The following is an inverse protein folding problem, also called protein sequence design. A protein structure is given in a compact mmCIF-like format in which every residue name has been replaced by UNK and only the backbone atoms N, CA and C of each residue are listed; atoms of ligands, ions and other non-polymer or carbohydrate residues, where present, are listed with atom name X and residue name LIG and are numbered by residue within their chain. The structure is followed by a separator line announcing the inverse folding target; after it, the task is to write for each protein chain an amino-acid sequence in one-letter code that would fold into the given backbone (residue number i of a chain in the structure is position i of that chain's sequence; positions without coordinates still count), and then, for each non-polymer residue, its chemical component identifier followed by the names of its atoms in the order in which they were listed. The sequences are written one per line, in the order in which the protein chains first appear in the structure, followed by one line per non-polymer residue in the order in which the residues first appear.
data_IF_296355844715
#
_entry.id   IF_296355844715
#
_cell.length_a   1.000
_cell.length_b   1.000
_cell.length_c   1.000
_cell.angle_alpha   90.00
_cell.angle_beta   90.00
_cell.angle_gamma   90.00
#
_symmetry.space_group_name_H-M   'P 1'
#
loop_
_entity.id
_entity.type
_entity.pdbx_description
1 polymer ?
#
# COMPACT_ATOMS: atom_id res chain seq x y z
N UNK A 1 3.13 -10.06 20.82
CA UNK A 1 4.30 -10.67 19.39
C UNK A 1 3.43 -9.82 18.46
N UNK A 2 3.79 -9.34 17.32
CA UNK A 2 2.94 -9.36 16.17
C UNK A 2 2.87 -10.29 15.42
N UNK A 3 1.32 -10.83 15.28
CA UNK A 3 0.85 -11.60 14.37
C UNK A 3 1.82 -11.83 13.09
N UNK A 4 2.31 -11.12 12.65
CA UNK A 4 3.04 -11.41 10.94
C UNK A 4 5.01 -11.44 11.05
N UNK A 5 5.05 -11.72 12.40
CA UNK A 5 6.89 -11.82 12.63
C UNK A 5 7.12 -13.43 13.03
N UNK A 6 5.70 -14.33 12.49
CA UNK A 6 5.86 -15.64 12.91
C UNK A 6 6.81 -16.26 12.13
N UNK A 7 7.31 -15.69 11.24
CA UNK A 7 7.96 -16.70 10.00
C UNK A 7 9.55 -16.79 9.69
N UNK A 8 10.16 -15.59 10.54
CA UNK A 8 11.62 -15.44 10.38
C UNK A 8 12.33 -15.97 12.15
N UNK A 9 13.17 -16.98 12.23
CA UNK A 9 13.26 -17.32 13.69
C UNK A 9 14.55 -16.25 13.85
N UNK A 10 14.84 -15.06 13.32
CA UNK A 10 16.00 -13.83 13.21
C UNK A 10 15.46 -12.79 14.25
N UNK A 11 14.41 -12.65 14.11
CA UNK A 11 13.35 -11.64 15.04
C UNK A 11 12.17 -11.69 14.77
N UNK A 12 11.45 -10.74 16.05
CA UNK A 12 10.17 -10.39 15.82
C UNK A 12 9.57 -8.89 16.14
N UNK A 13 8.33 -8.32 15.85
CA UNK A 13 7.95 -7.15 16.07
C UNK A 13 7.09 -7.33 17.36
N UNK A 14 7.50 -6.61 18.34
CA UNK A 14 6.15 -6.82 19.44
C UNK A 14 5.90 -5.30 20.35
N UNK A 15 5.26 -5.11 20.66
CA UNK A 15 4.68 -3.97 21.83
C UNK A 15 4.72 -4.03 23.19
N UNK A 16 5.01 -2.84 24.05
CA UNK A 16 5.45 -3.17 25.21
C UNK A 16 5.02 -1.92 25.90
N UNK A 17 3.99 -1.66 26.79
CA UNK A 17 2.81 -0.21 26.96
C UNK A 17 3.11 0.62 25.95
N UNK A 18 2.21 -0.02 24.68
CA UNK A 18 1.71 1.10 23.57
C UNK A 18 3.15 1.49 22.75
N UNK A 19 4.38 1.08 22.94
CA UNK A 19 5.98 1.24 22.12
C UNK A 19 5.85 0.02 21.42
N UNK A 20 6.36 0.49 20.28
CA UNK A 20 6.80 -0.39 18.92
C UNK A 20 8.11 -1.04 19.40
N UNK A 21 8.40 -2.13 19.41
CA UNK A 21 9.67 -2.77 19.65
C UNK A 21 10.24 -3.51 18.67
N UNK A 22 11.71 -3.99 18.05
CA UNK A 22 11.64 -5.43 17.64
C UNK A 22 12.66 -6.08 18.80
N UNK A 23 12.77 -7.02 18.50
CA UNK A 23 13.79 -7.98 19.12
C UNK A 23 14.76 -8.89 18.22
N UNK A 24 15.68 -9.18 18.49
CA UNK A 24 16.63 -9.59 17.60
C UNK A 24 17.28 -10.66 18.42
N UNK A 25 17.01 -12.37 17.67
CA UNK A 25 17.25 -13.62 18.60
C UNK A 25 18.56 -14.19 18.00
N UNK A 26 19.19 -14.63 19.10
CA UNK A 26 20.48 -15.74 18.96
C UNK A 26 20.74 -16.11 17.67
N UNK A 27 19.75 -16.57 16.85
CA UNK A 27 19.70 -16.62 15.45
C UNK A 27 20.64 -16.03 14.56
N UNK A 28 20.09 -15.05 14.81
CA UNK A 28 20.88 -13.40 13.77
C UNK A 28 21.97 -12.89 14.43
N UNK A 29 22.02 -13.11 15.28
CA UNK A 29 23.78 -12.93 16.16
C UNK A 29 24.58 -12.26 15.06
N UNK A 30 25.21 -13.43 14.45
CA UNK A 30 26.49 -12.77 13.61
C UNK A 30 26.10 -11.77 12.50
N UNK A 31 24.96 -12.17 12.00
CA UNK A 31 24.39 -11.15 10.55
C UNK A 31 24.37 -9.39 10.95
N UNK A 32 23.75 -10.00 12.35
CA UNK A 32 23.11 -8.38 12.70
C UNK A 32 24.32 -7.63 13.45
N UNK A 33 25.31 -8.28 14.13
CA UNK A 33 27.39 -7.38 14.16
C UNK A 33 27.73 -7.33 12.55
N UNK A 34 27.61 -8.20 12.05
CA UNK A 34 28.15 -7.73 10.21
C UNK A 34 27.37 -6.47 10.09
N UNK A 35 26.18 -6.47 10.07
CA UNK A 35 25.36 -5.90 9.45
C UNK A 35 25.62 -4.16 10.06
N UNK A 36 25.86 -4.28 11.77
CA UNK A 36 26.25 -2.97 12.36
C UNK A 36 27.56 -2.80 11.73
N UNK A 37 28.36 -3.53 12.09
CA UNK A 37 30.38 -3.17 12.08
C UNK A 37 30.19 -2.38 10.20
N UNK A 38 29.75 -3.41 9.29
CA UNK A 38 30.37 -2.86 8.09
C UNK A 38 29.56 -1.18 7.17
N UNK A 39 29.19 -1.12 8.41
CA UNK A 39 28.44 0.33 8.06
C UNK A 39 27.66 0.99 6.69
N UNK A 40 27.00 -0.54 6.20
CA UNK A 40 25.44 -0.30 5.81
C UNK A 40 24.71 0.25 6.55
N UNK A 41 24.72 -0.40 7.55
CA UNK A 41 23.65 0.19 8.36
C UNK A 41 23.00 1.51 8.45
N UNK A 42 24.22 2.08 8.88
CA UNK A 42 23.61 3.85 9.15
C UNK A 42 24.06 4.66 7.34
N UNK A 43 24.51 4.24 6.64
CA UNK A 43 24.62 4.67 5.13
C UNK A 43 22.86 4.45 5.01
N UNK A 44 22.11 3.24 5.06
CA UNK A 44 20.98 2.99 4.71
C UNK A 44 20.17 4.06 5.71
N UNK A 45 20.01 3.90 6.46
CA UNK A 45 19.20 5.14 7.55
C UNK A 45 19.48 6.36 6.96
N UNK A 46 20.67 6.74 6.74
CA UNK A 46 20.98 8.30 5.94
C UNK A 46 20.93 8.33 4.71
N UNK A 47 20.24 7.63 4.12
CA UNK A 47 19.89 8.16 2.84
C UNK A 47 18.55 7.72 2.79
N UNK A 48 17.57 7.28 3.80
CA UNK A 48 16.47 7.26 3.92
C UNK A 48 15.88 5.91 3.36
N UNK A 49 16.54 4.73 2.92
CA UNK A 49 16.38 3.38 2.21
C UNK A 49 15.58 2.32 2.97
N UNK A 50 16.57 2.73 4.69
CA UNK A 50 15.89 1.41 5.77
C UNK A 50 15.47 2.59 7.35
N UNK A 51 14.34 1.80 7.15
CA UNK A 51 13.69 2.78 8.84
C UNK A 51 14.64 3.06 9.84
N UNK A 52 14.50 3.86 10.53
CA UNK A 52 15.85 4.44 11.12
C UNK A 52 14.94 3.69 12.74
N UNK A 53 16.21 3.32 13.32
CA UNK A 53 15.58 2.52 15.16
C UNK A 53 16.90 3.44 16.00
N UNK A 54 16.58 3.23 17.39
CA UNK A 54 17.64 3.24 18.21
C UNK A 54 18.09 1.92 19.08
N UNK A 55 18.81 1.95 19.50
CA UNK A 55 18.73 0.73 20.88
C UNK A 55 18.01 0.98 21.63
N UNK A 56 17.55 -0.41 22.63
CA UNK A 56 16.88 0.24 23.67
C UNK A 56 17.67 -1.02 24.38
N UNK A 57 16.98 -1.03 25.90
CA UNK A 57 17.35 -1.86 27.27
C UNK A 57 16.92 -3.50 26.32
N UNK A 58 17.99 -4.42 27.21
CA UNK A 58 17.41 -5.59 26.81
C UNK A 58 16.67 -6.63 28.31
N UNK A 59 16.10 -5.39 29.10
CA UNK A 59 15.27 -5.53 29.80
C UNK A 59 13.97 -5.51 29.04
N UNK A 60 13.70 -4.85 27.44
CA UNK A 60 12.81 -4.80 27.11
C UNK A 60 12.25 -5.92 26.44
N UNK A 61 12.62 -6.58 26.25
CA UNK A 61 12.84 -7.90 25.70
C UNK A 61 11.45 -8.31 25.94
N UNK A 62 10.45 -9.13 25.04
CA UNK A 62 9.50 -10.11 24.98
C UNK A 62 10.23 -11.18 25.54
N UNK A 63 11.05 -12.04 25.04
CA UNK A 63 11.47 -13.20 25.00
C UNK A 63 13.06 -13.23 25.60
N UNK A 64 13.53 -14.19 26.46
CA UNK A 64 14.51 -14.35 26.90
C UNK A 64 15.97 -14.14 25.71
N UNK A 65 17.22 -14.27 25.91
CA UNK A 65 18.34 -14.59 25.35
C UNK A 65 18.59 -13.65 24.02
N UNK A 66 17.69 -12.36 24.46
CA UNK A 66 17.15 -11.39 23.18
C UNK A 66 18.99 -10.73 22.75
N UNK A 67 19.31 -11.06 21.61
CA UNK A 67 21.08 -10.58 21.36
C UNK A 67 20.81 -8.83 21.37
N UNK A 68 19.29 -8.10 20.69
CA UNK A 68 19.16 -6.65 20.97
C UNK A 68 18.25 -6.44 20.74
N UNK A 69 17.05 -5.07 21.34
CA UNK A 69 15.61 -5.02 21.70
C UNK A 69 16.48 -2.97 20.75
N UNK A 70 15.29 -3.03 19.69
CA UNK A 70 15.05 -2.05 18.70
C UNK A 70 14.11 -1.52 18.73
N UNK A 71 14.14 -0.28 19.21
CA UNK A 71 13.23 0.88 18.80
C UNK A 71 12.65 1.71 17.42
N UNK A 72 12.08 0.98 16.50
CA UNK A 72 12.24 2.19 15.39
C UNK A 72 11.39 2.76 15.14
N UNK A 73 11.44 4.06 14.30
CA UNK A 73 10.41 5.02 14.13
C UNK A 73 9.27 4.63 13.84
N UNK A 74 7.68 4.61 14.55
CA UNK A 74 6.72 4.69 14.11
C UNK A 74 6.34 5.01 12.82
N UNK A 75 5.84 4.30 11.52
CA UNK A 75 5.45 5.21 10.23
C UNK A 75 3.83 5.17 11.02
N UNK A 76 3.44 6.62 10.08
CA UNK A 76 2.45 7.13 10.09
C UNK A 76 0.68 5.92 9.85
N UNK A 77 1.37 4.99 8.89
CA UNK A 77 0.31 3.98 8.30
C UNK A 77 0.95 2.25 8.14
N UNK A 78 0.53 1.43 7.84
CA UNK A 78 0.81 0.01 7.55
C UNK A 78 0.26 -0.09 6.11
N UNK A 79 0.48 -0.13 4.54
CA UNK A 79 -0.33 -0.51 3.85
C UNK A 79 0.60 -1.98 2.82
N UNK A 80 -0.67 -1.94 2.09
CA UNK A 80 -0.06 -3.35 1.22
C UNK A 80 0.22 -3.38 0.09
N UNK A 81 0.61 -4.49 -0.44
CA UNK A 81 1.44 -4.48 -1.82
C UNK A 81 -0.01 -4.37 -3.07
N UNK A 82 -1.33 -5.15 -2.57
CA UNK A 82 -2.21 -5.02 -3.40
C UNK A 82 -3.18 -3.72 -3.41
N UNK A 83 -2.93 -2.64 -2.28
CA UNK A 83 -3.19 -1.44 -2.54
C UNK A 83 -2.75 -0.48 -3.18
N UNK A 84 -0.95 -0.88 -3.59
CA UNK A 84 -0.42 -0.01 -4.24
C UNK A 84 -0.51 0.24 -6.05
N UNK A 85 -0.50 1.80 -5.89
CA UNK A 85 -0.61 1.74 -7.44
C UNK A 85 0.99 1.48 -8.29
N UNK A 86 0.56 1.71 -9.59
CA UNK A 86 1.83 0.74 -10.55
C UNK A 86 3.37 1.06 -9.65
N UNK A 87 3.11 2.81 -10.21
CA UNK A 87 4.52 3.49 -9.56
C UNK A 87 5.09 3.27 -8.37
N UNK A 88 4.02 2.85 -7.53
CA UNK A 88 4.64 2.46 -5.78
C UNK A 88 5.11 1.47 -6.32
N UNK A 89 4.30 0.37 -6.21
CA UNK A 89 5.01 -1.04 -6.81
C UNK A 89 6.04 -1.11 -6.96
N UNK A 90 6.49 -0.37 -8.52
CA UNK A 90 7.92 -0.10 -9.21
C UNK A 90 8.77 0.64 -8.22
N UNK A 91 8.56 1.78 -7.77
CA UNK A 91 9.46 2.60 -6.67
C UNK A 91 9.77 1.36 -5.58
N UNK A 92 8.79 0.57 -4.71
CA UNK A 92 9.41 -0.44 -3.78
C UNK A 92 10.20 -1.24 -4.77
N UNK A 93 9.91 -1.87 -5.67
CA UNK A 93 10.86 -2.92 -6.28
C UNK A 93 12.22 -2.35 -6.98
N UNK A 94 12.52 -1.02 -7.33
CA UNK A 94 13.44 -0.50 -7.42
C UNK A 94 14.40 -0.23 -6.22
N UNK A 95 13.57 -0.01 -5.16
CA UNK A 95 14.39 0.04 -3.82
C UNK A 95 14.53 -1.46 -3.28
N UNK A 96 14.35 -2.29 -3.44
CA UNK A 96 15.00 -3.86 -3.11
C UNK A 96 15.89 -4.09 -3.74
N UNK A 97 15.78 -4.12 -5.04
CA UNK A 97 17.17 -4.21 -5.78
C UNK A 97 18.47 -2.94 -5.63
N UNK A 98 17.65 -2.14 -5.35
CA UNK A 98 19.09 -0.91 -4.68
C UNK A 98 19.64 -1.12 -3.24
N UNK A 99 18.83 -1.87 -2.46
CA UNK A 99 19.40 -2.20 -1.24
C UNK A 99 20.10 -3.58 -1.34
N UNK A 100 19.93 -4.79 -2.20
CA UNK A 100 20.43 -5.47 -3.14
C UNK A 100 21.94 -5.53 -3.30
N UNK A 101 22.18 -4.10 -3.88
CA UNK A 101 23.13 -3.98 -5.14
C UNK A 101 24.14 -2.95 -3.44
N UNK A 102 23.56 -2.45 -2.71
CA UNK A 102 24.48 -1.65 -1.65
C UNK A 102 24.93 -2.88 -0.65
N UNK A 103 24.16 -3.49 -0.31
CA UNK A 103 24.43 -4.62 0.60
C UNK A 103 25.45 -5.59 0.05
N UNK A 104 25.89 -5.84 -1.57
CA UNK A 104 26.83 -6.42 -2.23
C UNK A 104 28.49 -5.81 -1.83
N UNK A 105 27.94 -4.60 -1.82
CA UNK A 105 29.04 -3.41 -1.95
C UNK A 105 29.80 -3.11 -0.53
N UNK A 106 29.05 -3.89 0.56
CA UNK A 106 29.52 -4.52 1.80
C UNK A 106 29.66 -5.40 2.21
N UNK A 107 29.81 -6.67 1.51
CA UNK A 107 30.15 -7.76 1.53
C UNK A 107 28.56 -8.82 2.43
N UNK A 108 27.39 -8.40 2.01
CA UNK A 108 26.05 -8.59 2.58
C UNK A 108 25.14 -9.05 1.40
N UNK A 109 24.44 -9.35 1.38
CA UNK A 109 22.81 -9.43 0.78
C UNK A 109 21.70 -9.35 1.45
N UNK A 110 20.71 -9.29 0.85
CA UNK A 110 19.76 -9.47 1.39
C UNK A 110 19.11 -10.68 1.52
N UNK A 111 18.45 -11.49 2.08
CA UNK A 111 17.90 -13.24 2.47
C UNK A 111 16.98 -13.38 2.00
N UNK A 112 15.76 -12.10 2.00
CA UNK A 112 14.16 -11.89 1.58
C UNK A 112 13.88 -10.90 0.58
N UNK A 113 12.90 -10.61 -0.17
CA UNK A 113 12.77 -9.70 -0.92
C UNK A 113 11.00 -9.64 -1.10
N UNK A 114 10.90 -9.81 -0.04
CA UNK A 114 9.00 -9.76 -0.04
C UNK A 114 8.74 -7.97 0.18
N UNK A 115 7.65 -7.94 -0.62
CA UNK A 115 7.00 -6.37 -1.07
C UNK A 115 6.51 -6.23 0.65
N UNK A 116 5.73 -6.74 1.20
CA UNK A 116 5.61 -6.35 2.90
C UNK A 116 6.72 -5.39 3.32
N UNK A 117 7.87 -6.38 3.49
CA UNK A 117 9.10 -5.47 4.05
C UNK A 117 9.22 -4.32 3.67
N UNK A 118 8.63 -3.21 2.73
CA UNK A 118 8.64 -2.19 1.90
C UNK A 118 7.19 -1.69 2.53
N UNK A 119 7.60 -0.39 2.80
CA UNK A 119 6.51 0.55 3.14
C UNK A 119 6.58 2.03 2.03
N UNK A 120 5.74 2.85 2.36
CA UNK A 120 5.49 4.17 2.04
C UNK A 120 5.51 5.34 2.45
N UNK A 121 6.52 6.02 2.72
CA UNK A 121 6.79 6.87 4.06
C UNK A 121 7.17 8.27 3.57
N UNK A 122 6.50 9.11 3.49
CA UNK A 122 6.27 10.86 3.08
C UNK A 122 6.80 11.09 1.48
N UNK A 123 6.12 10.11 0.72
CA UNK A 123 5.99 10.24 -0.85
C UNK A 123 7.57 9.23 -0.86
N UNK A 124 8.04 8.31 -0.71
CA UNK A 124 8.69 7.30 -0.62
C UNK A 124 8.72 6.03 -0.21
N UNK A 125 9.60 5.24 -1.11
CA UNK A 125 9.55 3.87 -0.68
C UNK A 125 10.46 3.62 0.54
N UNK A 126 10.28 2.87 1.77
CA UNK A 126 11.19 2.79 2.64
C UNK A 126 11.15 1.35 2.84
N UNK A 127 12.39 0.09 3.10
CA UNK A 127 12.85 -1.11 4.21
C UNK A 127 12.43 -0.66 5.80
N UNK A 128 11.22 -1.95 5.86
CA UNK A 128 11.14 -1.50 7.41
C UNK A 128 11.58 -2.96 8.11
N UNK A 129 11.82 -3.91 7.35
CA UNK A 129 12.71 -4.71 7.61
C UNK A 129 14.22 -4.89 8.10
N UNK A 130 14.82 -4.50 9.18
CA UNK A 130 16.18 -4.23 9.80
C UNK A 130 17.02 -5.49 9.98
N UNK A 131 16.25 -6.88 9.72
CA UNK A 131 17.16 -8.25 9.82
C UNK A 131 17.10 -8.57 8.72
N UNK A 132 16.72 -8.51 7.45
CA UNK A 132 16.31 -8.77 6.23
C UNK A 132 18.07 -8.78 5.68
N UNK A 133 18.90 -8.54 6.23
CA UNK A 133 20.33 -8.40 5.44
C UNK A 133 21.22 -9.49 6.30
N UNK A 134 22.08 -10.37 5.74
CA UNK A 134 22.99 -11.34 6.50
C UNK A 134 24.64 -11.16 5.55
N UNK A 135 25.44 -11.65 6.06
CA UNK A 135 26.75 -11.94 5.63
C UNK A 135 27.10 -12.75 4.17
N UNK A 136 27.44 -12.66 3.31
CA UNK A 136 27.28 -13.54 2.41
C UNK A 136 28.56 -13.15 1.81
N UNK A 137 29.23 -14.61 1.06
CA UNK A 137 30.71 -14.13 0.18
C UNK A 137 29.71 -13.26 -1.47
N UNK A 138 30.71 -12.66 -1.87
CA UNK A 138 30.59 -12.41 -3.17
C UNK A 138 30.35 -13.31 -4.60
N UNK A 139 30.17 -14.63 -4.43
CA UNK A 139 30.16 -15.58 -4.83
C UNK A 139 28.85 -16.58 -4.79
N UNK A 140 28.34 -15.83 -3.99
CA UNK A 140 27.04 -16.67 -3.28
C UNK A 140 25.84 -16.21 -3.92
N UNK A 141 24.85 -16.89 -4.29
CA UNK A 141 23.69 -16.52 -5.37
C UNK A 141 22.57 -15.93 -4.24
N UNK A 142 22.24 -14.89 -4.63
CA UNK A 142 21.00 -14.08 -4.41
C UNK A 142 20.01 -14.31 -3.70
N UNK A 143 19.50 -15.51 -3.14
CA UNK A 143 18.57 -16.32 -2.46
C UNK A 143 17.38 -15.42 -2.86
N UNK A 144 17.07 -14.63 -2.18
CA UNK A 144 15.44 -13.66 -2.54
C UNK A 144 15.49 -13.23 -4.09
N UNK A 145 15.81 -14.00 -5.07
CA UNK A 145 16.18 -13.87 -6.61
C UNK A 145 14.41 -14.26 -6.82
N UNK A 146 14.08 -15.01 -6.40
CA UNK A 146 12.38 -15.83 -6.87
C UNK A 146 11.69 -15.06 -6.25
N UNK A 147 11.55 -14.82 -4.96
CA UNK A 147 10.72 -14.13 -4.53
C UNK A 147 10.55 -12.62 -4.57
N UNK A 148 11.73 -12.39 -5.62
CA UNK A 148 11.77 -10.52 -5.74
C UNK A 148 11.14 -10.29 -7.28
N UNK A 149 11.00 -11.44 -8.02
CA UNK A 149 10.36 -11.71 -9.25
C UNK A 149 8.70 -12.01 -9.13
N UNK A 150 8.59 -12.94 -7.82
CA UNK A 150 6.97 -13.00 -7.42
C UNK A 150 6.37 -11.85 -6.90
N UNK A 151 6.88 -11.73 -6.16
CA UNK A 151 6.70 -10.25 -5.11
C UNK A 151 6.22 -9.17 -6.37
N UNK A 152 7.46 -8.48 -7.10
CA UNK A 152 7.45 -7.78 -7.87
C UNK A 152 7.31 -7.38 -9.26
N UNK A 153 8.14 -8.41 -9.95
CA UNK A 153 8.38 -8.07 -11.24
C UNK A 153 7.45 -8.91 -12.15
N UNK A 154 6.17 -10.09 -11.23
CA UNK A 154 5.18 -10.38 -11.85
C UNK A 154 4.43 -9.73 -11.61
N UNK A 155 3.91 -8.97 -10.78
CA UNK A 155 2.62 -8.14 -10.99
C UNK A 155 2.95 -7.08 -11.47
N UNK A 156 4.41 -6.50 -11.41
CA UNK A 156 4.48 -5.18 -12.68
C UNK A 156 4.41 -5.95 -13.98
N UNK A 157 4.72 -6.37 -14.42
CA UNK A 157 4.64 -7.31 -15.59
C UNK A 157 3.08 -7.66 -16.13
N UNK A 158 2.33 -7.88 -15.06
CA UNK A 158 0.67 -7.99 -15.61
C UNK A 158 0.16 -7.16 -15.64
N UNK A 159 0.36 -6.40 -14.49
CA UNK A 159 -0.41 -4.44 -14.68
C UNK A 159 -0.06 -3.68 -15.44
N UNK A 160 1.57 -4.04 -16.32
CA UNK A 160 1.89 -3.32 -17.78
C UNK A 160 1.18 -3.76 -18.91
N UNK A 161 1.23 -4.90 -18.66
CA UNK A 161 0.59 -5.83 -20.50
C UNK A 161 -0.53 -6.18 -20.44
N UNK A 162 -1.16 -6.59 -19.16
CA UNK A 162 -2.55 -7.03 -19.08
C UNK A 162 -3.73 -5.97 -18.73
N UNK A 163 -3.62 -5.45 -17.35
CA UNK A 163 -4.62 -4.72 -16.73
C UNK A 163 -4.56 -4.50 -15.22
N UNK A 164 -3.98 -3.25 -15.12
CA UNK A 164 -3.29 -2.97 -13.55
C UNK A 164 -4.11 -3.24 -12.53
N UNK A 165 -5.65 -3.93 -12.48
CA UNK A 165 -6.29 -4.62 -11.15
C UNK A 165 -5.18 -6.46 -11.11
N UNK A 166 -4.67 -6.81 -11.91
CA UNK A 166 -3.84 -7.63 -11.74
C UNK A 166 -2.88 -7.62 -10.34
N UNK A 167 -2.56 -6.74 -9.95
CA UNK A 167 -2.17 -6.20 -8.75
C UNK A 167 -2.91 -6.88 -7.58
N UNK A 168 -4.03 -6.69 -7.86
CA UNK A 168 -5.28 -6.84 -6.64
C UNK A 168 -4.53 -8.86 -6.31
N UNK A 169 -3.73 -9.57 -7.08
CA UNK A 169 -3.63 -10.85 -6.98
C UNK A 169 -3.30 -10.91 -6.06
N UNK A 170 -2.23 -9.77 -5.25
CA UNK A 170 -1.41 -10.18 -4.27
C UNK A 170 -2.40 -10.17 -2.89
N UNK A 171 -3.50 -9.93 -2.79
CA UNK A 171 -4.13 -10.12 -1.64
C UNK A 171 -4.30 -11.64 -1.83
N UNK A 172 -4.42 -12.31 -2.78
CA UNK A 172 -4.61 -14.07 -2.58
C UNK A 172 -3.13 -14.69 -2.68
N UNK A 173 -2.43 -14.61 -3.01
CA UNK A 173 -0.53 -14.85 -2.99
C UNK A 173 -0.17 -13.97 -2.52
N UNK A 174 -0.26 -14.39 -1.16
CA UNK A 174 0.60 -13.24 -0.10
C UNK A 174 2.08 -13.34 -0.28
N UNK A 175 2.53 -14.41 -0.70
CA UNK A 175 3.86 -15.18 -1.46
C UNK A 175 3.93 -14.74 -2.10
N UNK A 176 4.10 -13.66 -3.31
CA UNK A 176 3.84 -13.30 -4.33
C UNK A 176 3.45 -14.38 -5.67
N UNK A 177 3.09 -13.56 -6.72
CA UNK A 177 2.58 -14.26 -7.35
C UNK A 177 3.41 -15.26 -8.53
N UNK A 178 2.80 -16.45 -8.27
CA UNK A 178 3.81 -17.69 -8.89
C UNK A 178 4.10 -17.28 -10.33
N UNK A 179 5.25 -17.75 -10.90
CA UNK A 179 5.98 -17.36 -12.02
C UNK A 179 5.71 -17.89 -12.86
N UNK A 180 4.94 -19.41 -12.69
CA UNK A 180 4.13 -20.31 -14.21
C UNK A 180 2.98 -19.34 -14.46
N UNK A 181 2.26 -18.77 -13.59
CA UNK A 181 1.06 -18.21 -13.54
C UNK A 181 1.02 -17.00 -14.34
N UNK A 182 2.16 -16.33 -13.86
CA UNK A 182 2.39 -15.06 -14.14
C UNK A 182 2.96 -15.13 -15.98
N UNK A 183 3.42 -15.92 -16.59
CA UNK A 183 4.08 -16.41 -17.50
C UNK A 183 2.98 -17.11 -18.40
N UNK A 184 1.71 -17.62 -18.40
CA UNK A 184 0.73 -17.81 -19.08
C UNK A 184 -0.03 -17.17 -19.12
N UNK A 185 -0.25 -15.84 -18.03
CA UNK A 185 -0.96 -14.55 -18.17
C UNK A 185 -0.82 -13.84 -19.27
N UNK A 186 0.55 -13.71 -19.08
CA UNK A 186 1.06 -12.39 -19.95
C UNK A 186 1.32 -12.79 -21.79
N UNK A 187 1.05 -11.45 -22.61
CA UNK A 187 0.74 -12.11 -23.64
C UNK A 187 2.28 -12.63 -24.00
N UNK A 188 2.57 -13.27 -25.75
CA UNK A 188 3.44 -14.04 -25.96
C UNK A 188 4.38 -13.21 -26.54
N UNK A 189 3.81 -11.41 -26.67
CA UNK A 189 4.96 -10.51 -27.30
C UNK A 189 6.02 -10.38 -26.22
N UNK A 190 5.60 -10.80 -24.93
CA UNK A 190 6.80 -10.33 -23.98
C UNK A 190 7.63 -11.21 -23.54
N UNK A 191 7.77 -12.43 -24.35
CA UNK A 191 8.88 -13.15 -24.92
C UNK A 191 10.03 -12.58 -25.54
N UNK A 192 9.33 -11.57 -26.26
CA UNK A 192 10.46 -10.77 -26.85
C UNK A 192 11.20 -9.98 -26.14
N UNK A 193 10.71 -9.42 -25.11
CA UNK A 193 11.92 -8.39 -24.02
C UNK A 193 12.33 -9.57 -23.00
N UNK A 194 13.46 -8.87 -23.63
CA UNK A 194 15.18 -10.05 -22.81
C UNK A 194 14.76 -9.63 -21.05
N UNK A 195 14.65 -9.23 -20.92
CA UNK A 195 14.52 -8.88 -19.61
C UNK A 195 12.91 -9.97 -18.94
N UNK A 196 12.04 -9.37 -19.17
CA UNK A 196 10.98 -10.88 -18.88
C UNK A 196 10.93 -11.69 -19.76
N UNK A 197 11.50 -12.60 -20.73
CA UNK A 197 11.98 -13.54 -21.14
C UNK A 197 13.16 -14.26 -20.02
N UNK A 198 14.16 -13.68 -19.67
CA UNK A 198 14.72 -14.48 -18.63
C UNK A 198 14.52 -14.52 -17.00
N UNK A 199 13.71 -13.35 -16.59
CA UNK A 199 13.80 -13.49 -15.38
C UNK A 199 12.31 -13.52 -14.96
N UNK A 200 11.38 -14.03 -15.83
CA UNK A 200 10.13 -14.76 -15.93
C UNK A 200 9.91 -15.72 -16.52
N UNK A 201 9.53 -15.68 -17.66
CA UNK A 201 9.32 -16.86 -18.49
C UNK A 201 10.34 -18.50 -18.27
N UNK A 202 11.66 -17.77 -18.52
CA UNK A 202 13.13 -18.80 -18.51
C UNK A 202 12.56 -19.47 -16.92
N UNK A 203 12.83 -18.37 -16.23
CA UNK A 203 12.64 -18.71 -14.56
C UNK A 203 11.28 -19.50 -14.31
N UNK A 204 9.91 -19.32 -14.37
CA UNK A 204 9.17 -19.86 -14.98
C UNK A 204 9.35 -21.52 -14.97
N UNK A 205 9.65 -21.66 -16.55
CA UNK A 205 10.08 -22.79 -17.07
C UNK A 205 11.06 -23.58 -16.21
N UNK A 206 12.65 -23.27 -15.74
CA UNK A 206 13.15 -23.40 -14.58
C UNK A 206 12.55 -24.75 -13.41
N UNK A 207 11.86 -23.69 -12.87
CA UNK A 207 11.22 -23.52 -11.48
C UNK A 207 10.00 -25.16 -11.96
N UNK A 208 9.30 -25.45 -12.68
CA UNK A 208 8.71 -26.07 -13.43
C UNK A 208 9.58 -27.18 -13.54
N UNK A 209 10.63 -27.07 -14.02
CA UNK A 209 11.75 -28.44 -14.17
C UNK A 209 12.36 -29.07 -13.41
N UNK A 210 12.59 -28.20 -12.08
CA UNK A 210 12.86 -28.65 -10.97
C UNK A 210 12.05 -29.06 -9.90
N UNK A 211 10.38 -28.50 -9.85
CA UNK A 211 9.41 -29.15 -9.17
C UNK A 211 9.25 -30.83 -9.66
N UNK A 212 9.53 -31.36 -11.49
CA UNK A 212 9.54 -32.18 -11.31
C UNK A 212 10.18 -33.11 -11.21
N UNK A 213 11.40 -32.86 -10.25
CA UNK A 213 12.68 -33.80 -10.22
C UNK A 213 12.46 -34.48 -9.00
N UNK A 214 12.87 -35.98 -9.01
CA UNK A 214 12.50 -36.47 -7.22
C UNK A 214 13.47 -35.69 -6.38
N UNK A 215 12.81 -35.75 -5.24
CA UNK A 215 13.29 -34.89 -4.18
C UNK A 215 14.97 -35.65 -3.90
N UNK A 216 15.96 -34.26 -3.15
CA UNK A 216 17.07 -34.93 -2.99
C UNK A 216 17.51 -36.37 -1.83
N UNK A 217 18.23 -36.96 -2.32
CA UNK A 217 18.79 -38.35 -1.53
C UNK A 217 19.00 -37.65 -0.28
N UNK A 218 18.25 -38.24 0.83
CA UNK A 218 18.39 -37.05 2.39
C UNK A 218 19.93 -37.53 2.66
N UNK A 219 20.15 -36.66 3.41
CA UNK A 219 21.80 -36.63 3.88
C UNK A 219 22.93 -36.17 2.67
N UNK A 220 22.61 -36.24 1.34
CA UNK A 220 23.06 -35.95 -0.27
C UNK A 220 23.53 -34.40 0.49
N UNK A 221 24.68 -33.92 0.36
CA UNK A 221 25.70 -32.57 0.69
C UNK A 221 24.74 -31.59 -0.18
N UNK A 222 24.39 -30.05 -0.48
CA UNK A 222 23.62 -29.53 -0.88
C UNK A 222 24.95 -29.04 -2.22
N UNK A 223 24.34 -28.92 -3.12
CA UNK A 223 25.15 -28.41 -4.52
C UNK A 223 25.34 -27.13 -4.38
N UNK A 224 26.71 -26.60 -3.47
CA UNK A 224 26.98 -25.07 -3.63
C UNK A 224 26.71 -24.67 -5.06
N UNK A 225 25.93 -23.91 -5.57
CA UNK A 225 25.86 -22.52 -6.39
C UNK A 225 26.67 -21.77 -6.35
N UNK A 226 27.49 -21.13 -7.04
CA UNK A 226 28.34 -20.12 -7.38
C UNK A 226 28.07 -19.70 -8.62
N UNK A 227 27.94 -18.40 -8.58
CA UNK A 227 27.66 -16.92 -8.98
C UNK A 227 29.07 -16.18 -9.27
N UNK A 228 29.56 -15.50 -10.30
CA UNK A 228 30.71 -14.31 -10.15
C UNK A 228 30.18 -13.68 -9.63
N UNK A 229 31.07 -12.39 -9.04
CA UNK A 229 30.60 -10.89 -8.52
C UNK A 229 29.97 -10.28 -9.73
N UNK A 230 30.60 -10.52 -10.79
CA UNK A 230 30.30 -9.98 -12.23
C UNK A 230 28.92 -10.32 -12.38
N UNK A 231 28.70 -11.33 -12.26
CA UNK A 231 27.42 -12.38 -12.91
C UNK A 231 26.57 -11.64 -11.58
N UNK A 232 26.67 -11.20 -10.63
CA UNK A 232 25.62 -10.48 -9.78
C UNK A 232 25.12 -9.47 -9.72
N UNK A 233 26.48 -8.86 -10.00
CA UNK A 233 26.32 -7.70 -10.56
C UNK A 233 25.13 -7.15 -11.86
N UNK A 234 25.18 -8.35 -13.08
CA UNK A 234 25.04 -8.32 -14.58
C UNK A 234 23.25 -8.62 -13.99
N UNK A 235 23.22 -9.48 -12.91
CA UNK A 235 22.12 -10.13 -12.93
C UNK A 235 21.24 -9.14 -11.83
N UNK A 236 21.34 -8.28 -10.94
CA UNK A 236 20.91 -7.22 -10.74
C UNK A 236 20.54 -5.78 -11.80
N UNK A 237 21.68 -5.35 -12.32
CA UNK A 237 21.27 -4.06 -13.64
C UNK A 237 20.15 -5.08 -14.52
N UNK A 238 20.23 -6.11 -14.85
CA UNK A 238 19.40 -6.35 -15.69
C UNK A 238 17.88 -6.38 -15.03
N UNK A 239 18.09 -6.86 -13.86
CA UNK A 239 16.50 -6.93 -13.40
C UNK A 239 16.12 -5.34 -13.17
N UNK A 240 17.05 -4.19 -13.19
CA UNK A 240 16.94 -2.76 -12.84
C UNK A 240 16.76 -1.98 -13.90
N UNK A 241 17.38 -2.60 -14.85
CA UNK A 241 16.81 -1.95 -16.26
C UNK A 241 15.46 -2.81 -16.79
N UNK A 242 14.98 -3.80 -15.97
CA UNK A 242 14.03 -4.63 -16.64
C UNK A 242 12.34 -3.88 -15.65
N UNK A 243 12.51 -3.50 -14.50
CA UNK A 243 11.53 -3.14 -13.76
C UNK A 243 11.64 -1.86 -14.13
N UNK A 244 12.75 -0.79 -14.42
CA UNK A 244 12.85 0.72 -14.88
C UNK A 244 11.69 0.90 -16.09
N UNK A 245 12.45 -0.23 -17.37
CA UNK A 245 11.97 -0.25 -18.59
C UNK A 245 9.87 -0.61 -18.61
N UNK A 246 9.00 -0.99 -17.63
CA UNK A 246 7.88 -1.58 -17.14
C UNK A 246 7.30 0.16 -17.44
N UNK A 247 6.30 0.35 -18.02
CA UNK A 247 5.50 1.59 -17.99
C UNK A 247 4.17 1.00 -18.15
N UNK A 248 2.83 1.40 -17.10
CA UNK A 248 1.80 1.29 -17.59
C UNK A 248 1.43 3.22 -17.67
N UNK A 249 0.01 3.41 -18.53
CA UNK A 249 -0.36 4.38 -18.71
C UNK A 249 -1.98 4.23 -18.26
N UNK A 250 -2.31 4.94 -17.52
CA UNK A 250 -3.92 5.05 -17.04
C UNK A 250 -4.35 5.30 -18.39
N UNK A 251 -5.80 4.14 -18.90
CA UNK A 251 -6.32 4.67 -20.20
C UNK A 251 -7.65 4.35 -19.22
N UNK A 252 -7.59 5.90 -18.16
CA UNK A 252 -9.11 5.75 -17.70
C UNK A 252 -9.61 6.99 -18.04
N UNK A 253 -11.09 6.68 -18.24
CA UNK A 253 -12.22 7.66 -18.73
C UNK A 253 -12.21 8.97 -17.18
N UNK A 254 -11.74 8.62 -16.01
CA UNK A 254 -11.43 9.37 -14.34
C UNK A 254 -10.47 10.61 -14.52
N UNK A 255 -9.36 10.20 -15.40
CA UNK A 255 -8.16 11.06 -15.71
C UNK A 255 -8.77 12.57 -16.50
N UNK A 256 -10.05 12.10 -17.34
CA UNK A 256 -10.64 12.89 -18.18
C UNK A 256 -11.88 13.72 -17.19
N UNK A 257 -12.43 12.92 -16.35
CA UNK A 257 -13.60 13.10 -15.56
C UNK A 257 -12.83 14.47 -14.85
N UNK A 258 -12.01 14.40 -14.13
CA UNK A 258 -11.49 15.46 -13.40
C UNK A 258 -11.68 17.25 -14.44
N UNK A 259 -11.11 16.93 -15.41
CA UNK A 259 -11.28 18.01 -16.16
C UNK A 259 -12.63 18.32 -17.45
N UNK A 260 -13.35 17.65 -17.34
CA UNK A 260 -14.88 17.33 -17.18
C UNK A 260 -15.92 17.61 -16.00
N UNK A 261 -15.48 18.12 -14.93
CA UNK A 261 -16.18 18.66 -13.80
C UNK A 261 -17.65 19.41 -14.46
N UNK A 262 -18.83 19.04 -13.84
CA UNK A 262 -20.13 19.50 -14.26
C UNK A 262 -20.42 20.72 -13.26
N UNK A 263 -19.27 21.28 -12.88
CA UNK A 263 -19.54 22.26 -11.95
C UNK A 263 -19.24 23.91 -12.31
N UNK A 264 -19.79 24.95 -11.84
CA UNK A 264 -19.44 26.23 -11.66
C UNK A 264 -17.95 26.18 -10.90
N UNK A 265 -17.43 27.53 -11.40
CA UNK A 265 -16.30 27.54 -10.73
C UNK A 265 -16.70 28.48 -9.27
N UNK A 266 -17.89 28.70 -9.02
CA UNK A 266 -19.00 28.91 -7.74
C UNK A 266 -19.10 28.06 -7.09
N UNK A 267 -19.62 26.44 -7.34
CA UNK A 267 -19.38 25.75 -7.14
C UNK A 267 -18.09 24.82 -6.32
N UNK A 268 -17.58 24.99 -7.17
CA UNK A 268 -16.21 24.23 -6.98
C UNK A 268 -15.62 25.28 -5.66
N UNK A 269 -15.21 26.50 -5.72
CA UNK A 269 -14.47 27.22 -4.69
C UNK A 269 -15.88 27.60 -3.37
N UNK A 270 -16.72 27.68 -3.16
CA UNK A 270 -18.14 27.42 -2.32
C UNK A 270 -17.65 26.02 -1.35
N UNK A 271 -17.58 24.57 -1.96
CA UNK A 271 -17.28 23.58 -1.46
C UNK A 271 -15.67 23.65 -1.23
N UNK A 272 -14.68 23.69 -1.46
CA UNK A 272 -13.97 24.03 -0.96
C UNK A 272 -14.09 25.00 0.47
N UNK A 273 -14.58 26.15 0.54
CA UNK A 273 -14.77 26.76 1.40
C UNK A 273 -15.51 25.94 2.71
N UNK A 274 -16.19 25.42 2.21
CA UNK A 274 -16.67 24.91 3.53
C UNK A 274 -16.43 23.72 4.11
N UNK A 275 -15.57 22.99 3.08
CA UNK A 275 -14.29 21.67 3.63
C UNK A 275 -13.34 21.98 4.52
N UNK A 276 -12.96 23.39 3.97
CA UNK A 276 -11.67 24.03 5.24
C UNK A 276 -12.26 24.91 6.65
N UNK A 277 -13.68 24.93 6.47
CA UNK A 277 -14.37 25.30 7.94
C UNK A 277 -14.38 24.11 8.69
N UNK A 278 -14.87 23.05 7.81
CA UNK A 278 -14.98 21.95 9.09
C UNK A 278 -13.78 21.07 9.08
N UNK A 279 -12.64 21.12 8.59
CA UNK A 279 -11.56 20.37 8.76
C UNK A 279 -10.91 21.61 10.21
N UNK A 280 -11.21 22.92 10.00
CA UNK A 280 -10.54 23.74 10.85
C UNK A 280 -11.44 23.33 12.41
N UNK A 281 -12.77 23.39 12.38
CA UNK A 281 -13.53 23.14 13.30
C UNK A 281 -13.08 21.48 14.03
N UNK A 282 -13.31 20.87 13.02
CA UNK A 282 -12.60 19.34 13.64
C UNK A 282 -11.54 19.33 14.65
N UNK A 283 -10.86 20.42 13.96
CA UNK A 283 -9.24 19.93 14.88
C UNK A 283 -8.85 18.72 14.84
N UNK A 284 -7.30 18.50 14.39
CA UNK A 284 -6.91 16.80 14.79
C UNK A 284 -5.41 17.03 13.76
N UNK A 285 -5.05 16.08 13.73
CA UNK A 285 -4.05 15.38 13.25
C UNK A 285 -3.76 14.64 12.11
N UNK A 286 -5.02 13.80 12.19
CA UNK A 286 -4.95 12.58 10.80
C UNK A 286 -6.01 12.47 10.34
N UNK A 287 -6.50 12.53 9.17
CA UNK A 287 -7.85 12.46 8.12
C UNK A 287 -7.47 11.24 6.92
N UNK A 288 -8.78 10.65 6.88
CA UNK A 288 -8.53 9.90 5.85
C UNK A 288 -9.53 10.58 4.57
N UNK A 289 -8.87 10.78 3.17
CA UNK A 289 -9.61 11.16 2.47
C UNK A 289 -10.19 9.79 1.44
N UNK A 290 -11.40 9.33 1.46
CA UNK A 290 -12.34 7.93 0.66
C UNK A 290 -13.05 8.58 -0.27
N UNK A 291 -12.37 8.36 -1.51
CA UNK A 291 -12.61 8.43 -3.02
C UNK A 291 -12.04 9.90 -3.14
N UNK A 292 -10.65 9.77 -2.79
CA UNK A 292 -10.31 11.43 -2.78
C UNK A 292 -10.21 11.50 -4.41
N UNK A 293 -9.58 10.56 -5.05
CA UNK A 293 -9.35 11.04 -6.78
C UNK A 293 -8.03 11.20 -7.01
N UNK A 294 -7.61 12.07 -7.93
CA UNK A 294 -6.57 12.48 -7.81
C UNK A 294 -6.08 13.37 -6.36
N UNK A 295 -6.74 13.53 -5.51
CA UNK A 295 -6.12 14.62 -4.01
C UNK A 295 -6.22 15.74 -4.15
N UNK A 296 -7.23 16.42 -4.65
CA UNK A 296 -7.94 17.87 -4.36
C UNK A 296 -8.01 18.12 -2.85
N UNK A 297 -8.99 16.93 -2.59
CA UNK A 297 -9.12 17.53 -1.11
C UNK A 297 -8.25 17.35 -0.06
N UNK A 298 -7.83 15.94 -0.37
CA UNK A 298 -6.39 15.53 0.29
C UNK A 298 -5.10 17.12 0.53
N UNK A 299 -4.99 17.27 -0.41
CA UNK A 299 -3.98 18.44 -0.90
C UNK A 299 -4.65 19.66 0.57
N UNK A 300 -6.37 20.09 0.50
CA UNK A 300 -6.64 21.11 1.53
C UNK A 300 -6.64 20.31 2.88
N UNK A 301 -7.12 19.16 3.06
CA UNK A 301 -6.41 18.54 4.35
C UNK A 301 -5.30 18.42 5.16
N UNK A 302 -4.36 18.44 4.14
CA UNK A 302 -2.61 18.86 4.36
C UNK A 302 -2.19 19.69 4.62
N UNK A 303 -2.84 20.85 3.76
CA UNK A 303 -2.62 21.72 4.47
C UNK A 303 -3.34 22.62 5.21
N UNK A 304 -4.57 21.90 5.84
CA UNK A 304 -4.74 22.68 7.30
C UNK A 304 -4.15 21.79 8.36
N UNK A 305 -2.96 20.72 8.54
CA UNK A 305 -2.01 20.31 9.23
C UNK A 305 -2.52 19.06 9.61
N UNK A 306 -2.85 18.14 8.54
CA UNK A 306 -3.29 16.54 8.95
C UNK A 306 -2.63 16.15 8.18
N UNK A 307 -2.10 14.58 8.57
CA UNK A 307 -1.55 13.27 8.00
C UNK A 307 -2.80 12.81 6.95
N UNK A 308 -2.52 12.51 6.13
CA UNK A 308 -3.81 12.45 5.24
C UNK A 308 -3.40 11.00 4.44
N UNK A 309 -4.14 9.78 4.51
CA UNK A 309 -4.91 8.53 3.91
C UNK A 309 -5.62 8.99 2.72
N UNK A 310 -5.28 8.93 1.43
CA UNK A 310 -6.18 9.10 0.62
C UNK A 310 -6.74 8.24 -0.33
N UNK A 311 -7.90 8.12 -0.13
CA UNK A 311 -8.13 5.97 -0.31
C UNK A 311 -9.06 6.22 -1.77
N UNK A 312 -8.63 5.49 -3.06
CA UNK A 312 -9.60 5.53 -4.44
C UNK A 312 -9.54 4.01 -4.97
N UNK A 313 -10.80 3.59 -5.29
CA UNK A 313 -10.88 2.55 -6.35
C UNK A 313 -10.05 2.75 -7.49
N UNK A 314 -10.16 3.66 -7.79
CA UNK A 314 -10.08 3.59 -9.17
C UNK A 314 -7.87 4.19 -9.19
N UNK A 315 -7.56 3.06 -10.07
CA UNK A 315 -5.83 2.99 -9.84
C UNK A 315 -5.17 3.82 -10.65
N UNK A 316 -6.14 4.74 -11.89
CA UNK A 316 -5.43 5.36 -12.27
C UNK A 316 -5.15 6.95 -11.97
N UNK A 317 -6.42 7.05 -11.11
CA UNK A 317 -6.57 8.11 -9.97
C UNK A 317 -5.38 8.04 -8.84
N UNK A 318 -5.14 7.20 -8.27
CA UNK A 318 -4.28 6.61 -7.26
C UNK A 318 -3.06 7.09 -7.55
N UNK A 319 -2.64 6.14 -8.88
CA UNK A 319 -1.39 6.50 -9.94
C UNK A 319 -1.05 7.84 -9.85
N UNK A 320 -2.15 9.07 -10.65
CA UNK A 320 -1.90 10.42 -11.26
C UNK A 320 -1.75 10.94 -9.24
N UNK A 321 -2.19 10.48 -8.53
CA UNK A 321 -1.94 11.21 -6.88
C UNK A 321 -0.74 10.93 -6.64
N UNK A 322 -0.23 9.56 -6.48
CA UNK A 322 1.31 9.03 -6.57
C UNK A 322 1.65 10.23 -6.88
N UNK A 323 1.85 10.18 -8.31
CA UNK A 323 2.84 10.85 -8.75
C UNK A 323 3.25 12.58 -8.77
N UNK A 324 2.43 12.96 -8.55
CA UNK A 324 2.34 14.62 -7.87
C UNK A 324 2.69 14.88 -6.44
N UNK A 325 2.57 13.50 -5.16
CA UNK A 325 3.15 13.92 -4.22
C UNK A 325 4.13 12.55 -3.80
N UNK A 326 5.31 12.01 -4.54
CA UNK A 326 6.24 11.48 -4.24
C UNK A 326 7.25 12.60 -4.46
N UNK A 327 8.18 12.21 -3.77
CA UNK A 327 9.66 12.57 -3.61
C UNK A 327 9.47 14.19 -3.38
N UNK A 328 8.34 14.61 -3.15
CA UNK A 328 8.42 16.31 -2.34
C UNK A 328 8.69 16.30 -0.71
N UNK A 329 9.00 17.21 -0.44
CA UNK A 329 9.05 17.38 0.88
C UNK A 329 7.76 18.16 1.32
N UNK A 330 6.79 17.75 0.53
CA UNK A 330 5.44 18.45 1.18
C UNK A 330 4.45 17.76 2.03
N UNK A 331 2.94 18.18 2.06
CA UNK A 331 2.12 17.58 2.91
C UNK A 331 2.57 16.05 2.96
N UNK A 332 1.90 15.45 3.76
CA UNK A 332 2.47 13.79 4.29
C UNK A 332 0.53 12.99 3.69
N UNK A 333 0.91 12.92 2.15
CA UNK A 333 -0.31 12.57 1.67
C UNK A 333 0.07 11.40 1.30
N UNK A 334 -0.82 9.78 1.72
CA UNK A 334 -0.15 8.47 0.92
C UNK A 334 -1.67 7.75 0.46
N UNK A 335 -1.41 8.27 -0.92
CA UNK A 335 -2.90 7.45 -1.60
C UNK A 335 -2.47 6.34 -1.74
N UNK A 336 -3.81 5.32 -1.83
CA UNK A 336 -3.93 3.97 -2.04
C UNK A 336 -5.03 3.36 -2.59
N UNK A 337 -4.83 2.27 -3.29
CA UNK A 337 -6.21 2.05 -4.14
C UNK A 337 -6.80 1.14 -2.87
N UNK A 338 -8.20 1.11 -2.99
CA UNK A 338 -9.20 0.78 -1.65
C UNK A 338 -9.93 0.42 -2.34
N UNK A 339 -11.10 -0.50 -2.45
CA UNK A 339 -12.84 -0.53 -2.80
C UNK A 339 -13.46 -0.81 -1.88
N UNK A 340 -14.30 -0.02 -1.32
CA UNK A 340 -14.66 0.47 -0.17
C UNK A 340 -16.52 -0.54 -0.29
N UNK A 341 -16.66 -0.87 -1.09
CA UNK A 341 -17.76 -2.43 -1.28
C UNK A 341 -17.29 -3.74 -1.17
N UNK A 342 -15.63 -3.41 -0.99
CA UNK A 342 -14.81 -4.51 -1.13
C UNK A 342 -13.46 -4.69 -0.32
N UNK A 343 -13.91 -4.12 0.80
CA UNK A 343 -12.61 -3.41 1.36
C UNK A 343 -11.31 -4.42 1.34
N UNK A 344 -10.08 -3.65 1.69
CA UNK A 344 -9.14 -4.56 2.21
C UNK A 344 -9.22 -5.99 3.33
N UNK A 345 -9.29 -7.25 3.19
CA UNK A 345 -9.37 -8.30 3.85
C UNK A 345 -8.40 -8.39 4.94
N UNK A 346 -8.55 -8.84 6.32
CA UNK A 346 -7.53 -9.68 7.13
C UNK A 346 -7.20 -10.63 5.94
N UNK A 347 -5.75 -11.06 5.85
CA UNK A 347 -5.58 -12.38 5.44
C UNK A 347 -3.98 -13.21 5.85
N UNK A 348 -3.80 -13.78 5.11
CA UNK A 348 -2.32 -14.84 5.57
C UNK A 348 -2.74 -15.46 6.78
N UNK A 349 -1.71 -16.17 7.62
CA UNK A 349 -2.39 -17.44 8.46
C UNK A 349 -3.02 -16.87 9.69
N UNK A 350 -4.11 -17.65 10.06
CA UNK A 350 -4.88 -17.56 10.83
C UNK A 350 -6.00 -16.29 10.69
N UNK A 351 -5.73 -15.77 9.47
CA UNK A 351 -6.57 -14.65 9.14
C UNK A 351 -5.97 -13.29 10.16
N UNK A 352 -5.22 -13.41 10.92
CA UNK A 352 -4.25 -12.42 11.39
C UNK A 352 -2.60 -11.85 11.46
N UNK A 353 -2.31 -12.29 10.25
CA UNK A 353 -1.17 -11.88 9.83
C UNK A 353 -0.80 -10.93 9.25
N UNK A 354 -2.18 -9.87 8.82
CA UNK A 354 -2.29 -8.83 7.96
C UNK A 354 -3.67 -8.59 8.35
N UNK A 355 -3.50 -7.41 9.11
CA UNK A 355 -5.52 -6.53 9.28
C UNK A 355 -5.93 -5.83 8.59
N UNK A 356 -7.82 -5.60 8.40
CA UNK A 356 -8.11 -5.29 7.78
C UNK A 356 -8.20 -3.96 7.75
N UNK A 357 -8.45 -3.53 6.40
CA UNK A 357 -8.75 -1.88 5.91
C UNK A 357 -9.42 -1.40 7.26
N UNK A 358 -10.24 -1.99 7.94
CA UNK A 358 -10.73 -1.33 9.22
C UNK A 358 -9.94 -1.14 10.32
N UNK A 359 -8.85 -2.49 10.71
CA UNK A 359 -8.18 -2.78 11.74
C UNK A 359 -7.03 -2.16 12.19
N UNK A 360 -6.73 -0.83 10.67
CA UNK A 360 -5.18 -0.43 10.58
C UNK A 360 -4.79 0.84 11.00
N UNK A 361 -6.20 1.66 11.56
CA UNK A 361 -6.08 2.77 12.18
C UNK A 361 -7.87 3.79 12.04
N UNK A 362 -7.55 4.13 12.76
CA UNK A 362 -8.80 5.24 13.30
C UNK A 362 -8.12 6.69 13.02
N UNK A 363 -8.46 7.74 12.01
CA UNK A 363 -8.22 8.74 11.64
C UNK A 363 -9.03 9.72 12.71
N UNK A 364 -8.63 11.14 13.13
CA UNK A 364 -9.97 12.35 13.71
C UNK A 364 -10.79 12.33 13.17
N UNK A 365 -10.38 12.40 11.74
CA UNK A 365 -11.90 12.85 10.41
C UNK A 365 -11.66 12.30 9.36
N UNK A 366 -12.73 11.82 8.49
CA UNK A 366 -13.06 11.10 7.31
C UNK A 366 -13.70 11.87 6.57
N UNK A 367 -12.89 12.31 5.28
CA UNK A 367 -13.71 13.12 4.41
C UNK A 367 -14.36 12.04 3.27
N UNK A 368 -15.57 11.90 2.66
CA UNK A 368 -16.08 11.38 1.85
C UNK A 368 -17.23 12.07 1.02
N UNK A 369 -16.70 12.70 0.02
CA UNK A 369 -16.69 14.00 -0.74
C UNK A 369 -17.49 13.36 -2.25
N UNK A 370 -18.67 13.10 -2.46
CA UNK A 370 -19.57 12.61 -3.45
C UNK A 370 -19.24 11.08 -3.65
N UNK A 371 -18.91 10.35 -2.67
CA UNK A 371 -18.98 9.07 -2.37
C UNK A 371 -20.21 8.41 -1.73
N UNK A 372 -21.22 9.01 -1.57
CA UNK A 372 -22.51 7.93 -0.65
C UNK A 372 -23.32 7.70 -1.95
N UNK A 373 -23.63 8.57 -3.11
CA UNK A 373 -24.20 7.76 -4.57
C UNK A 373 -24.04 6.86 -4.69
N UNK A 374 -22.34 6.60 -5.26
CA UNK A 374 -21.43 5.41 -5.48
C UNK A 374 -22.05 4.22 -4.75
N UNK A 375 -21.65 4.19 -3.57
CA UNK A 375 -22.03 3.34 -2.31
C UNK A 375 -23.55 2.77 -2.84
N UNK A 376 -25.08 4.06 -2.72
CA UNK A 376 -25.80 3.76 -2.62
C UNK A 376 -26.30 2.95 -3.54
N UNK A 377 -26.61 3.86 -4.42
CA UNK A 377 -26.82 3.65 -5.82
C UNK A 377 -26.23 2.83 -6.81
N UNK A 378 -24.41 2.46 -7.04
CA UNK A 378 -23.83 2.14 -7.62
C UNK A 378 -23.44 0.78 -7.07
N UNK A 379 -23.50 0.60 -5.56
CA UNK A 379 -23.27 -0.78 -4.85
C UNK A 379 -24.46 -0.99 -4.09
N UNK A 380 -25.51 -0.50 -4.43
CA UNK A 380 -27.14 -1.20 -3.92
C UNK A 380 -26.76 -1.42 -2.08
N UNK A 381 -25.88 -0.63 -1.83
CA UNK A 381 -25.54 -0.14 -0.22
C UNK A 381 -26.64 1.09 0.66
N UNK A 382 -27.92 0.30 1.53
CA UNK A 382 -28.23 1.06 2.57
C UNK A 382 -27.97 2.01 3.20
N UNK A 383 -28.53 3.25 2.73
CA UNK A 383 -28.10 4.68 3.53
C UNK A 383 -27.27 4.13 5.07
N UNK A 384 -28.04 3.34 5.89
CA UNK A 384 -27.93 3.29 7.34
C UNK A 384 -26.77 1.92 7.17
N UNK A 385 -26.21 1.40 6.48
CA UNK A 385 -25.22 0.52 6.14
C UNK A 385 -24.09 1.22 5.65
N UNK A 386 -23.97 2.29 4.92
CA UNK A 386 -23.20 3.51 4.93
C UNK A 386 -23.00 4.15 5.88
N UNK A 387 -23.83 4.76 6.40
CA UNK A 387 -23.79 5.55 7.90
C UNK A 387 -22.92 4.90 9.14
N UNK A 388 -23.10 3.29 9.15
CA UNK A 388 -22.36 2.56 10.02
C UNK A 388 -21.15 1.90 9.70
N UNK A 389 -20.31 1.94 8.44
CA UNK A 389 -19.13 1.62 8.18
C UNK A 389 -18.22 3.19 8.22
N UNK A 390 -18.86 4.36 8.17
CA UNK A 390 -18.39 5.55 8.19
C UNK A 390 -18.09 5.30 9.88
N UNK A 391 -19.08 5.17 10.73
CA UNK A 391 -18.91 5.57 12.19
C UNK A 391 -17.82 4.67 13.05
N UNK A 392 -17.55 3.04 11.66
CA UNK A 392 -16.69 2.46 12.06
C UNK A 392 -15.16 3.22 11.82
N UNK A 393 -15.26 3.88 10.72
CA UNK A 393 -13.95 4.48 10.37
C UNK A 393 -12.90 5.34 10.99
N UNK A 394 -14.32 6.29 11.53
CA UNK A 394 -13.58 7.69 12.21
C UNK A 394 -15.02 8.30 13.25
N UNK A 395 -14.34 8.51 14.18
CA UNK A 395 -15.26 9.53 15.40
C UNK A 395 -15.60 10.85 14.64
N UNK A 396 -15.14 11.15 13.06
CA UNK A 396 -15.97 12.22 12.98
C UNK A 396 -15.75 12.10 11.24
N UNK A 397 -16.70 12.78 10.83
CA UNK A 397 -17.00 12.43 9.46
C UNK A 397 -17.01 13.90 8.49
N UNK A 398 -16.86 14.63 7.27
CA UNK A 398 -17.11 15.01 6.37
C UNK A 398 -17.80 14.53 5.42
N UNK A 399 -19.31 14.88 5.12
CA UNK A 399 -20.07 13.75 3.98
C UNK A 399 -20.44 14.51 2.89
N UNK A 400 -20.36 14.42 1.93
CA UNK A 400 -21.28 15.40 0.62
C UNK A 400 -22.42 14.15 0.60
N UNK A 401 -23.54 14.76 0.53
CA UNK A 401 -24.58 14.03 -0.16
C UNK A 401 -24.90 15.06 -1.59
N UNK A 402 -25.19 14.22 -2.46
CA UNK A 402 -25.33 14.21 -3.90
C UNK A 402 -26.80 14.00 -4.28
N UNK A 403 -27.69 14.68 -4.92
CA UNK A 403 -29.29 14.27 -5.01
C UNK A 403 -29.70 13.99 -5.76
N UNK A 404 -30.46 13.10 -6.27
CA UNK A 404 -31.45 12.20 -7.74
C UNK A 404 -31.25 13.29 -8.79
N UNK A 405 -31.47 14.37 -8.57
CA UNK A 405 -31.40 15.05 -9.89
C UNK A 405 -30.33 15.77 -10.03
N UNK A 406 -29.15 15.45 -9.70
CA UNK A 406 -27.54 15.70 -10.09
C UNK A 406 -27.01 14.96 -11.52
N UNK A 407 -26.45 15.56 -11.91
CA UNK A 407 -26.40 14.94 -13.45
C UNK A 407 -25.27 13.63 -13.47
N UNK A 408 -24.56 13.22 -12.36
CA UNK A 408 -23.75 12.04 -11.98
C UNK A 408 -24.95 10.98 -11.60
N UNK A 409 -25.40 11.50 -10.84
CA UNK A 409 -26.74 10.34 -10.24
C UNK A 409 -27.60 9.99 -11.47
N UNK A 410 -28.33 10.85 -11.97
CA UNK A 410 -28.82 10.46 -13.16
C UNK A 410 -28.29 9.48 -14.30
N UNK A 411 -27.07 10.03 -14.21
CA UNK A 411 -26.35 8.76 -15.34
C UNK A 411 -26.07 7.34 -14.82
N UNK A 412 -25.81 7.51 -13.55
CA UNK A 412 -26.07 6.12 -12.97
C UNK A 412 -27.24 5.21 -12.43
N UNK A 413 -28.24 6.29 -12.67
CA UNK A 413 -29.74 5.54 -12.89
C UNK A 413 -29.96 5.66 -13.73
N UNK A 414 -29.31 5.69 -15.28
CA UNK A 414 -29.77 5.62 -16.59
C UNK A 414 -30.18 4.11 -16.91
N UNK A 415 -28.96 3.76 -16.10
CA UNK A 415 -28.60 2.17 -16.66
C UNK A 415 -29.28 0.76 -15.70
N UNK A 416 -30.25 2.14 -14.92
CA UNK A 416 -30.57 0.97 -13.40
C UNK A 416 -32.43 1.02 -13.14
N UNK A 417 -32.87 0.21 -12.69
CA UNK A 417 -34.35 0.37 -12.18
C UNK A 417 -33.86 1.76 -11.32
N UNK A 418 -34.87 2.52 -10.27
CA UNK A 418 -34.68 3.44 -9.29
C UNK A 418 -35.31 2.40 -8.48
N UNK A 419 -34.67 1.54 -7.87
CA UNK A 419 -35.13 1.29 -6.35
C UNK A 419 -35.02 1.60 -5.06
N UNK A 420 -34.36 3.54 -5.04
CA UNK A 420 -33.74 4.18 -4.19
C UNK A 420 -34.67 5.06 -3.48
N UNK A 421 -35.94 4.37 -2.93
CA UNK A 421 -37.18 5.47 -2.24
C UNK A 421 -36.47 6.05 -1.23
N UNK A 422 -35.55 5.71 -0.21
CA UNK A 422 -34.91 6.30 0.82
C UNK A 422 -33.61 6.90 0.00
N UNK A 423 -33.46 7.24 -0.90
CA UNK A 423 -32.30 7.86 -1.52
C UNK A 423 -33.03 9.42 -1.76
N UNK A 424 -33.24 10.45 -0.54
CA UNK A 424 -33.30 11.76 -0.32
C UNK A 424 -32.30 12.29 0.61
N UNK A 425 -32.38 13.75 0.97
CA UNK A 425 -32.06 14.36 1.90
C UNK A 425 -32.23 14.19 3.04
N UNK A 426 -33.81 14.19 3.21
CA UNK A 426 -34.26 13.64 4.29
C UNK A 426 -33.81 12.05 4.77
N UNK A 427 -33.60 11.15 4.44
CA UNK A 427 -33.14 9.95 4.55
C UNK A 427 -31.87 9.58 4.75
N UNK A 428 -30.84 10.78 4.03
CA UNK A 428 -29.67 10.87 4.62
C UNK A 428 -29.85 11.09 5.80
N UNK A 429 -30.89 12.38 6.47
CA UNK A 429 -30.90 12.70 7.51
C UNK A 429 -30.93 11.85 8.80
N UNK A 430 -31.97 10.97 8.37
CA UNK A 430 -32.59 9.96 9.25
C UNK A 430 -31.30 8.65 9.42
N UNK A 431 -31.09 8.23 8.51
CA UNK A 431 -30.12 7.48 8.39
C UNK A 431 -28.52 7.26 9.14
N UNK A 432 -28.25 8.49 8.62
CA UNK A 432 -26.91 9.28 9.45
C UNK A 432 -26.92 9.53 10.84
N UNK A 433 -28.30 10.11 11.27
CA UNK A 433 -28.64 10.42 12.80
C UNK A 433 -28.71 8.96 13.40
N UNK A 434 -29.23 8.31 12.68
CA UNK A 434 -28.60 6.66 13.40
C UNK A 434 -27.50 6.65 14.37
N UNK A 435 -26.27 6.80 13.84
CA UNK A 435 -24.99 6.07 13.84
C UNK A 435 -24.28 8.07 14.75
N UNK A 436 -24.62 8.97 13.70
CA UNK A 436 -24.14 10.30 14.54
C UNK A 436 -24.96 11.61 14.07
N UNK A 437 -24.09 12.37 15.23
CA UNK A 437 -24.80 13.81 15.49
C UNK A 437 -24.42 14.69 14.30
N UNK A 438 -25.68 15.31 13.65
CA UNK A 438 -25.12 16.12 12.58
C UNK A 438 -24.91 17.47 13.13
N UNK A 439 -23.71 17.76 13.22
CA UNK A 439 -22.95 19.30 13.68
C UNK A 439 -23.19 20.87 12.98
N UNK A 440 -22.78 20.33 12.09
CA UNK A 440 -23.36 21.43 10.56
C UNK A 440 -23.38 20.31 9.40
N UNK A 441 -24.61 21.90 8.59
CA UNK A 441 -24.93 21.30 7.11
C UNK A 441 -24.64 22.48 6.86
N UNK A 442 -23.41 22.47 5.11
CA UNK A 442 -22.97 23.64 4.58
C UNK A 442 -23.66 23.26 2.84
N UNK A 443 -25.18 23.74 2.52
CA UNK A 443 -25.23 23.53 1.27
C UNK A 443 -24.38 24.22 0.38
N UNK A 444 -23.66 23.74 -1.10
CA UNK A 444 -22.92 23.94 -2.00
C UNK A 444 -23.08 24.61 -2.99
N UNK A 445 -22.88 25.92 -3.58
CA UNK A 445 -23.28 27.10 -3.83
C UNK A 445 -23.45 26.55 -5.79
N UNK A 446 -24.60 27.05 -6.40
CA UNK A 446 -25.34 26.58 -7.48
C UNK A 446 -25.39 25.48 -7.73
N UNK A 447 -25.74 24.94 -6.80
CA UNK A 447 -25.91 22.81 -6.53
C UNK A 447 -27.38 22.71 -5.38
N UNK A 448 -27.61 21.49 -6.10
CA UNK A 448 -28.06 21.07 -4.31
C UNK A 448 -27.58 19.72 -3.98
N UNK A 449 -26.46 20.06 -3.46
CA UNK A 449 -25.85 18.81 -3.04
C UNK A 449 -25.25 19.74 -1.40
N UNK A 450 -25.14 19.34 -0.79
CA UNK A 450 -25.00 19.58 1.10
C UNK A 450 -24.11 18.50 1.75
N UNK A 451 -23.12 19.35 2.07
CA UNK A 451 -21.81 18.53 2.84
C UNK A 451 -22.35 18.98 4.32
N UNK A 452 -22.08 18.14 5.50
CA UNK A 452 -22.35 17.53 6.63
C UNK A 452 -21.27 17.54 7.50
N UNK A 453 -21.12 18.04 8.48
CA UNK A 453 -20.12 17.56 9.47
C UNK A 453 -20.85 16.94 10.71
N UNK A 454 -20.40 15.55 10.61
CA UNK A 454 -20.64 14.73 11.65
C UNK A 454 -20.01 14.38 12.59
N UNK A 455 -20.30 13.60 13.43
CA UNK A 455 -19.95 13.20 15.05
C UNK A 455 -20.41 12.01 15.28
N UNK A 456 -19.88 11.17 15.86
CA UNK A 456 -20.55 9.67 16.01
C UNK A 456 -20.87 9.55 17.40
N UNK A 457 -22.29 8.77 17.50
CA UNK A 457 -22.83 9.11 19.18
C UNK A 457 -22.25 8.19 19.89
#
# INVERSE_FOLDING_TARGET
MDPASFRDPSGFVFRRSGVLYRQVQPPAAADWEAFRTSGLLHRLVADRLLIDHTDAPLELAALPDAVAVLQPRPLDFISYPYEWSFSQLKEAALLTLELQSRALDAGMRLKDASAYNIQLDAGRPILIDTLSFEAAAETEPWPAYRQFCEHFLAPLALMAHRDVRCGLMLRDFIDGIPLHLAARLLPGRTRLNLGLASHLHLHAGAQRRAANQPPPVLGSPPRERRISATGQRALLDSLRRTVAGLKWKPTSHWTEYASTTSYSDAATASKGEIVREMLAAVGGSTAWDVGANTGVYSAMAADAGYRVIAWDQDAGSVEAHWLQVRGGSGPRILPLICDLANPSPAIGWALEERASFLDRGEPDVMLALALVHHLAIGNNVPLPGVARLFARMAPRAIVEFVPKEDPMTRRLLAARRDIFEHYSLDGFRAAFGESFRIVREGPIADSGRTIFLLERR
#
